data_IF_120258989496
#
_entry.id   IF_120258989496
#
_cell.length_a   1.000
_cell.length_b   1.000
_cell.length_c   1.000
_cell.angle_alpha   90.00
_cell.angle_beta   90.00
_cell.angle_gamma   90.00
#
_symmetry.space_group_name_H-M   'P 1'
#
loop_
_entity.id
_entity.type
_entity.pdbx_description
1 polymer ?
#
# COMPACT_ATOMS: atom_id res chain seq x y z
N UNK A 1 -4.51 10.61 34.74
CA UNK A 1 -4.30 11.78 35.43
C UNK A 1 -2.91 11.91 35.77
N UNK A 2 -2.17 13.20 35.41
CA UNK A 2 -0.56 13.89 35.56
C UNK A 2 -1.02 14.64 36.38
N UNK A 3 -0.40 15.11 37.36
CA UNK A 3 -0.47 16.59 38.04
C UNK A 3 0.50 17.69 37.67
N UNK A 4 -0.49 18.64 36.88
CA UNK A 4 0.27 20.02 36.50
C UNK A 4 1.33 20.83 37.39
N UNK A 5 2.40 20.91 37.65
CA UNK A 5 2.79 21.74 38.32
C UNK A 5 3.03 22.86 38.19
N UNK A 6 2.62 24.13 38.32
CA UNK A 6 2.46 25.40 37.59
C UNK A 6 2.90 26.33 38.94
N UNK A 7 3.83 26.80 39.29
CA UNK A 7 4.51 27.65 40.27
C UNK A 7 5.37 28.75 40.17
N UNK A 8 4.45 29.79 40.07
CA UNK A 8 5.11 31.50 40.00
C UNK A 8 6.26 32.01 39.75
N UNK A 9 6.17 33.28 39.06
CA UNK A 9 7.51 33.70 39.12
C UNK A 9 6.45 34.99 38.36
N UNK A 10 6.56 36.13 38.99
CA UNK A 10 6.47 37.39 39.21
C UNK A 10 6.45 38.78 38.81
N UNK A 11 5.77 39.46 38.39
CA UNK A 11 5.51 40.77 39.09
C UNK A 11 6.24 42.09 38.49
N UNK A 12 5.37 42.46 37.23
CA UNK A 12 6.13 43.33 36.73
C UNK A 12 5.49 44.84 37.42
N UNK A 13 6.58 45.30 37.78
CA UNK A 13 6.69 46.45 38.22
C UNK A 13 5.98 47.41 37.32
N UNK A 14 5.05 48.39 37.58
CA UNK A 14 4.37 49.47 36.55
C UNK A 14 5.26 50.54 36.14
N UNK A 15 5.97 50.48 35.18
CA UNK A 15 6.81 51.81 34.72
C UNK A 15 5.73 52.69 34.58
N UNK A 16 5.66 54.01 35.12
CA UNK A 16 4.98 55.66 34.58
C UNK A 16 5.80 56.01 33.69
N UNK A 17 5.23 56.05 32.52
CA UNK A 17 5.68 56.87 31.49
C UNK A 17 5.30 58.48 31.88
N UNK A 18 5.57 59.62 32.28
CA UNK A 18 5.67 60.24 32.09
C UNK A 18 5.58 61.02 30.31
N UNK A 19 4.19 61.95 30.48
CA UNK A 19 3.87 62.48 28.83
C UNK A 19 4.71 63.36 29.13
N UNK A 20 5.72 63.58 27.76
CA UNK A 20 6.49 65.10 27.54
C UNK A 20 5.21 65.95 27.01
N UNK A 21 5.61 67.26 28.30
CA UNK A 21 4.68 68.38 27.70
C UNK A 21 5.20 68.98 25.77
N UNK A 22 4.05 69.67 25.42
CA UNK A 22 4.07 70.19 24.29
C UNK A 22 4.11 71.86 24.17
N UNK A 23 5.33 72.23 23.61
CA UNK A 23 5.87 73.74 23.24
C UNK A 23 6.99 73.72 24.40
N UNK A 24 7.92 74.13 23.60
CA UNK A 24 8.09 75.67 22.62
C UNK A 24 8.84 75.50 21.66
N UNK A 25 8.60 76.79 20.69
CA UNK A 25 9.42 76.59 19.57
C UNK A 25 10.70 77.41 19.49
N UNK A 26 11.73 76.73 18.42
CA UNK A 26 12.81 77.78 17.75
C UNK A 26 13.38 76.76 17.15
N UNK A 27 14.08 77.46 16.02
CA UNK A 27 15.33 76.47 14.80
C UNK A 27 14.52 75.31 14.19
N UNK A 28 14.17 75.16 13.04
CA UNK A 28 14.54 74.62 11.87
C UNK A 28 16.03 74.36 11.51
N UNK A 29 16.51 73.92 11.96
CA UNK A 29 18.25 73.96 11.14
C UNK A 29 17.92 72.13 10.45
N UNK A 30 18.35 72.47 8.91
CA UNK A 30 18.28 71.42 8.53
C UNK A 30 19.51 70.21 8.53
N UNK A 31 18.43 68.74 9.15
CA UNK A 31 19.33 67.25 9.36
C UNK A 31 19.50 66.95 7.41
N UNK A 32 20.97 67.29 7.29
CA UNK A 32 21.10 66.86 5.56
C UNK A 32 21.13 64.77 6.03
N UNK A 33 19.79 64.37 5.63
CA UNK A 33 19.92 63.08 5.82
C UNK A 33 20.61 61.96 4.58
N UNK A 34 21.99 61.51 5.25
CA UNK A 34 22.94 60.93 4.15
C UNK A 34 21.81 59.46 3.87
N UNK A 35 21.51 58.97 2.55
CA UNK A 35 20.40 58.29 2.16
C UNK A 35 21.18 56.77 2.67
N UNK A 36 20.84 56.29 3.65
CA UNK A 36 20.94 54.62 4.21
C UNK A 36 20.78 53.45 3.08
N UNK A 37 22.22 53.32 2.26
CA UNK A 37 22.20 52.43 1.35
C UNK A 37 21.47 51.16 1.71
N UNK A 38 19.90 51.35 1.07
CA UNK A 38 18.98 50.11 1.51
C UNK A 38 19.91 48.75 0.79
N UNK A 39 20.25 47.72 1.75
CA UNK A 39 20.79 46.65 1.14
C UNK A 39 20.01 45.88 0.71
N UNK A 40 20.25 45.30 -0.92
CA UNK A 40 19.26 45.10 -1.68
C UNK A 40 19.62 43.29 -1.90
N UNK A 41 20.21 43.01 -0.70
CA UNK A 41 20.80 41.82 -1.19
C UNK A 41 20.17 40.34 -0.48
N UNK A 42 19.12 40.93 -0.25
CA UNK A 42 18.24 39.35 0.93
C UNK A 42 17.10 39.41 0.55
N UNK A 43 16.43 39.83 -0.46
CA UNK A 43 15.08 39.47 -1.36
C UNK A 43 15.31 38.17 -2.27
N UNK A 44 15.97 37.72 -2.70
CA UNK A 44 16.66 36.07 -3.37
C UNK A 44 16.37 35.04 -2.80
N UNK A 45 17.06 35.07 -1.29
CA UNK A 45 16.87 34.47 -0.33
C UNK A 45 15.68 34.15 0.07
N UNK A 46 14.85 34.64 0.07
CA UNK A 46 13.40 34.29 0.61
C UNK A 46 12.93 33.57 -0.89
N UNK A 47 13.10 34.34 -1.84
CA UNK A 47 12.57 33.20 -2.94
C UNK A 47 13.14 31.26 -3.13
N UNK A 48 14.54 31.65 -3.09
CA UNK A 48 15.08 30.31 -3.22
C UNK A 48 14.21 29.54 -2.03
N UNK A 49 14.03 29.69 -0.89
CA UNK A 49 13.71 29.02 0.30
C UNK A 49 11.69 28.30 0.36
N UNK A 50 11.06 29.07 -0.57
CA UNK A 50 9.51 29.24 -1.28
C UNK A 50 9.80 28.48 -2.32
N UNK A 51 10.71 28.32 -3.12
CA UNK A 51 11.21 27.45 -4.48
C UNK A 51 11.08 25.92 -3.52
N UNK A 52 12.41 25.57 -2.68
CA UNK A 52 12.31 24.42 -1.79
C UNK A 52 11.60 23.93 -1.41
N UNK A 53 10.49 24.64 -0.62
CA UNK A 53 9.64 24.32 0.44
C UNK A 53 8.39 23.87 -0.52
N UNK A 54 8.33 24.64 -1.97
CA UNK A 54 7.25 23.85 -2.80
C UNK A 54 7.31 22.75 -3.19
N UNK A 55 8.83 22.77 -3.89
CA UNK A 55 9.58 21.61 -4.24
C UNK A 55 9.42 20.05 -3.05
N UNK A 56 9.46 20.39 -2.17
CA UNK A 56 9.54 19.59 -1.24
C UNK A 56 8.17 18.85 -1.09
N UNK A 57 6.96 19.96 -0.68
CA UNK A 57 5.44 19.34 -0.84
C UNK A 57 5.36 19.20 -2.17
N UNK A 58 5.39 18.90 -3.11
CA UNK A 58 5.39 18.87 -4.06
C UNK A 58 5.66 17.24 -4.66
N UNK A 59 6.69 17.15 -4.19
CA UNK A 59 7.79 15.59 -4.07
C UNK A 59 7.06 14.37 -2.95
N UNK A 60 6.68 15.12 -1.77
CA UNK A 60 6.13 14.31 -0.26
C UNK A 60 4.45 13.96 -1.18
N UNK A 61 3.88 15.15 -1.88
CA UNK A 61 2.78 15.07 -2.20
C UNK A 61 2.30 14.26 -3.38
N UNK A 62 3.15 14.22 -4.69
CA UNK A 62 2.90 13.29 -5.38
C UNK A 62 3.58 11.73 -5.06
N UNK A 63 4.47 11.31 -3.98
CA UNK A 63 4.39 10.26 -3.34
C UNK A 63 3.46 9.66 -2.34
N UNK A 64 2.60 10.44 -2.13
CA UNK A 64 1.22 9.88 -1.60
C UNK A 64 0.17 10.08 -2.51
N UNK A 65 0.02 11.03 -4.12
CA UNK A 65 -0.93 10.22 -5.04
C UNK A 65 -0.66 9.08 -5.83
N UNK A 66 0.72 9.16 -5.64
CA UNK A 66 1.29 7.53 -6.30
C UNK A 66 0.89 6.42 -4.91
N UNK A 67 0.85 6.52 -3.94
CA UNK A 67 0.40 5.67 -3.20
C UNK A 67 -0.63 4.99 -3.22
N UNK A 68 -1.48 6.25 -3.61
CA UNK A 68 -2.88 5.92 -3.56
C UNK A 68 -3.26 5.56 -4.24
N UNK A 69 -2.83 6.09 -5.28
CA UNK A 69 -3.16 5.42 -7.26
C UNK A 69 -2.93 3.77 -6.97
N UNK A 70 -1.66 3.65 -6.20
CA UNK A 70 -1.04 1.90 -6.33
C UNK A 70 -2.40 1.39 -5.59
N UNK A 71 -2.25 1.86 -4.27
CA UNK A 71 -3.23 1.04 -3.54
C UNK A 71 -4.56 0.86 -4.82
N UNK A 72 -4.84 1.60 -5.01
CA UNK A 72 -6.48 1.28 -6.21
C UNK A 72 -6.38 0.15 -6.63
N UNK A 73 -5.07 0.08 -7.59
CA UNK A 73 -4.58 -0.94 -8.69
C UNK A 73 -4.06 -1.95 -8.17
N UNK A 74 -3.88 -2.16 -6.77
CA UNK A 74 -3.88 -3.76 -5.80
C UNK A 74 -5.45 -4.55 -6.18
N UNK A 75 -5.21 -4.69 -7.55
CA UNK A 75 -6.14 -5.47 -7.15
C UNK A 75 -5.48 -6.65 -6.57
N UNK A 76 -6.64 -7.68 -5.47
CA UNK A 76 -5.95 -8.42 -4.12
C UNK A 76 -5.56 -9.37 -4.91
N UNK A 77 -3.92 -9.78 -5.75
CA UNK A 77 -3.27 -10.69 -5.88
C UNK A 77 -4.12 -12.10 -5.19
N UNK A 78 -4.43 -12.77 -6.71
CA UNK A 78 -5.91 -13.73 -6.43
C UNK A 78 -5.26 -14.39 -5.36
N UNK A 79 -6.13 -14.49 -3.96
CA UNK A 79 -5.39 -15.24 -2.78
C UNK A 79 -5.63 -16.52 -2.94
N UNK A 80 -6.78 -17.12 -3.94
CA UNK A 80 -7.13 -18.20 -4.26
C UNK A 80 -5.69 -18.99 -5.28
N UNK A 81 -5.07 -18.08 -6.17
CA UNK A 81 -3.68 -18.71 -7.01
C UNK A 81 -2.39 -18.72 -5.48
N UNK A 82 -2.35 -17.84 -5.04
CA UNK A 82 -1.57 -18.03 -3.70
C UNK A 82 -1.53 -19.00 -2.86
N UNK A 83 -2.85 -19.22 -2.62
CA UNK A 83 -2.85 -20.63 -1.73
C UNK A 83 -3.03 -22.07 -1.76
N UNK A 84 -3.14 -21.70 -3.43
CA UNK A 84 -3.25 -23.15 -4.56
C UNK A 84 -1.73 -23.49 -4.92
N UNK A 85 -1.07 -22.19 -4.51
CA UNK A 85 0.35 -22.59 -4.63
C UNK A 85 0.65 -23.31 -3.17
N UNK A 86 0.52 -22.99 -2.81
CA UNK A 86 1.08 -22.90 -1.10
C UNK A 86 0.57 -25.00 -0.93
N UNK A 87 -0.36 -25.46 -1.37
CA UNK A 87 -0.74 -26.86 -1.66
C UNK A 87 0.23 -28.10 -2.20
N UNK A 88 0.98 -27.49 -2.67
CA UNK A 88 1.96 -28.75 -3.57
C UNK A 88 3.59 -28.07 -3.49
N UNK A 89 4.35 -29.24 -3.27
CA UNK A 89 5.22 -29.32 -3.01
C UNK A 89 6.40 -28.73 -4.58
N UNK A 90 5.64 -29.26 -5.77
CA UNK A 90 5.90 -29.07 -7.62
C UNK A 90 4.63 -28.37 -7.58
N UNK A 91 4.92 -27.31 -8.63
CA UNK A 91 3.49 -26.63 -9.31
C UNK A 91 2.82 -27.61 -10.14
N UNK A 92 2.07 -28.25 -10.44
CA UNK A 92 0.79 -29.18 -11.19
C UNK A 92 1.03 -28.15 -12.70
N UNK A 93 1.31 -28.71 -13.56
CA UNK A 93 1.49 -28.64 -15.19
C UNK A 93 0.21 -27.60 -15.64
N UNK A 94 -0.61 -28.29 -14.84
CA UNK A 94 -2.46 -28.25 -15.03
C UNK A 94 -2.68 -26.45 -15.05
N UNK A 95 -1.67 -25.93 -13.83
CA UNK A 95 -2.02 -24.72 -13.10
C UNK A 95 -1.84 -23.62 -13.99
N UNK A 96 -1.19 -23.48 -15.02
CA UNK A 96 -1.21 -22.77 -16.18
C UNK A 96 -2.22 -22.46 -16.75
N UNK A 97 -3.40 -23.14 -16.88
CA UNK A 97 -4.59 -23.62 -17.84
C UNK A 97 -5.90 -23.47 -17.26
N UNK A 98 -6.06 -23.56 -15.91
CA UNK A 98 -6.67 -23.73 -15.16
C UNK A 98 -6.73 -22.41 -13.76
N UNK A 99 -7.46 -21.65 -13.56
CA UNK A 99 -7.69 -20.65 -12.20
C UNK A 99 -8.49 -21.82 -11.22
N UNK A 100 -7.75 -22.14 -9.83
CA UNK A 100 -8.89 -22.25 -8.88
C UNK A 100 -9.05 -21.57 -7.91
N UNK A 101 -10.62 -21.69 -7.51
CA UNK A 101 -10.84 -20.82 -6.71
C UNK A 101 -11.61 -21.47 -5.71
N UNK A 102 -11.48 -20.85 -4.42
CA UNK A 102 -12.02 -21.12 -3.13
C UNK A 102 -12.99 -20.28 -2.89
N UNK A 103 -14.38 -21.22 -2.42
CA UNK A 103 -15.16 -20.52 -1.43
C UNK A 103 -15.42 -21.61 -0.26
N UNK A 104 -16.06 -20.31 0.59
CA UNK A 104 -16.52 -21.29 2.09
C UNK A 104 -17.85 -21.58 1.77
N UNK A 105 -18.20 -22.68 2.43
CA UNK A 105 -19.87 -23.30 1.93
C UNK A 105 -20.38 -24.29 3.33
N UNK A 106 -21.18 -23.83 3.66
CA UNK A 106 -21.55 -24.72 4.86
C UNK A 106 -21.67 -26.02 4.65
N UNK A 107 -21.05 -26.80 5.31
CA UNK A 107 -21.37 -28.53 5.40
C UNK A 107 -22.08 -28.45 6.14
N UNK A 108 -23.08 -29.66 5.86
CA UNK A 108 -24.10 -30.27 6.57
C UNK A 108 -23.55 -31.17 7.60
N UNK A 109 -23.53 -30.75 8.52
CA UNK A 109 -23.28 -31.87 9.64
C UNK A 109 -23.54 -33.13 10.13
N UNK A 110 -24.65 -33.29 9.20
CA UNK A 110 -25.38 -34.94 9.18
C UNK A 110 -24.60 -35.97 8.04
N UNK A 111 -23.69 -36.63 9.20
CA UNK A 111 -22.68 -37.73 8.59
C UNK A 111 -23.31 -38.78 7.71
N UNK A 112 -24.71 -38.72 7.96
CA UNK A 112 -25.52 -40.08 6.80
C UNK A 112 -25.85 -39.61 5.51
N UNK A 113 -25.94 -38.35 5.40
CA UNK A 113 -26.28 -37.86 4.17
C UNK A 113 -25.65 -38.03 3.18
N UNK A 114 -25.91 -39.10 2.04
CA UNK A 114 -25.06 -39.38 0.96
C UNK A 114 -25.40 -38.47 0.03
N UNK A 115 -23.90 -37.82 -0.06
CA UNK A 115 -23.20 -37.37 -1.23
C UNK A 115 -24.11 -37.33 -2.77
N UNK A 116 -24.32 -36.59 -3.27
CA UNK A 116 -24.78 -37.14 -5.12
C UNK A 116 -23.69 -38.36 -5.74
N UNK A 117 -22.90 -38.32 -5.27
CA UNK A 117 -21.70 -39.04 -5.58
C UNK A 117 -21.18 -40.37 -5.32
N UNK A 118 -22.41 -40.43 -3.86
CA UNK A 118 -22.40 -41.74 -3.02
C UNK A 118 -23.72 -42.39 -3.02
N UNK A 119 -23.98 -42.05 -4.30
CA UNK A 119 -25.69 -43.29 -4.87
C UNK A 119 -24.99 -44.51 -4.83
N UNK A 120 -26.57 -45.62 -5.10
CA UNK A 120 -26.48 -46.83 -5.86
C UNK A 120 -25.46 -47.09 -6.44
N UNK A 121 -25.15 -48.07 -6.73
CA UNK A 121 -24.24 -48.61 -8.28
C UNK A 121 -25.01 -48.29 -9.40
N UNK A 122 -24.55 -47.63 -10.39
CA UNK A 122 -25.63 -47.43 -11.63
C UNK A 122 -25.05 -46.62 -12.16
N UNK A 123 -26.03 -46.32 -14.03
CA UNK A 123 -25.70 -45.29 -14.58
C UNK A 123 -25.68 -43.56 -13.95
N UNK A 124 -26.17 -43.58 -13.05
CA UNK A 124 -26.41 -42.15 -13.08
C UNK A 124 -25.62 -42.06 -11.88
N UNK A 125 -25.16 -42.31 -10.75
CA UNK A 125 -23.74 -42.42 -9.97
C UNK A 125 -22.46 -42.20 -10.91
N UNK A 126 -22.29 -43.24 -11.90
CA UNK A 126 -21.21 -43.16 -13.13
C UNK A 126 -21.58 -42.34 -13.83
N UNK A 127 -22.39 -41.35 -14.28
CA UNK A 127 -22.42 -40.22 -14.64
C UNK A 127 -21.91 -39.15 -13.77
N UNK A 128 -22.35 -39.09 -12.47
CA UNK A 128 -21.88 -38.01 -11.53
C UNK A 128 -20.01 -38.15 -11.68
N UNK A 129 -20.03 -39.17 -11.22
CA UNK A 129 -18.22 -39.78 -11.41
C UNK A 129 -17.46 -38.92 -12.59
N UNK A 130 -18.32 -38.97 -13.86
CA UNK A 130 -17.47 -38.77 -14.93
C UNK A 130 -17.24 -37.28 -15.01
N UNK A 131 -18.60 -36.22 -14.67
CA UNK A 131 -18.89 -34.99 -14.42
C UNK A 131 -17.55 -34.28 -13.41
N UNK A 132 -17.07 -35.25 -12.03
CA UNK A 132 -15.74 -35.08 -11.92
C UNK A 132 -14.44 -34.91 -12.51
N UNK A 133 -14.17 -35.00 -13.59
CA UNK A 133 -13.50 -35.01 -14.57
C UNK A 133 -12.25 -36.36 -14.36
N UNK A 134 -13.08 -37.46 -13.80
CA UNK A 134 -12.31 -38.59 -13.89
C UNK A 134 -11.58 -39.31 -15.61
N UNK A 135 -12.16 -38.73 -16.48
CA UNK A 135 -11.65 -38.83 -17.37
C UNK A 135 -10.31 -37.73 -18.17
N UNK A 136 -10.20 -37.44 -17.25
CA UNK A 136 -8.87 -36.33 -18.01
C UNK A 136 -7.57 -36.94 -18.73
N UNK A 137 -7.40 -36.63 -19.52
CA UNK A 137 -6.62 -36.96 -20.39
C UNK A 137 -5.11 -36.77 -19.66
N UNK A 138 -3.98 -37.63 -19.91
CA UNK A 138 -2.79 -37.50 -19.24
C UNK A 138 -2.45 -36.15 -19.57
N UNK A 139 -1.72 -35.28 -19.03
CA UNK A 139 -1.04 -33.33 -19.12
C UNK A 139 0.59 -34.50 -20.05
N UNK A 140 0.48 -33.50 -21.06
CA UNK A 140 2.17 -33.97 -21.82
C UNK A 140 2.83 -32.67 -21.31
N UNK A 141 4.03 -32.76 -20.39
CA UNK A 141 5.38 -32.08 -19.76
C UNK A 141 6.15 -32.05 -21.06
N UNK A 142 6.47 -31.22 -21.34
CA UNK A 142 7.82 -30.80 -22.05
C UNK A 142 9.10 -31.15 -21.86
N UNK A 143 9.95 -31.76 -22.17
CA UNK A 143 11.38 -32.88 -20.92
C UNK A 143 11.71 -31.98 -20.57
N UNK A 144 12.17 -30.14 -21.20
CA UNK A 144 12.82 -29.14 -20.67
C UNK A 144 12.16 -28.47 -19.27
N UNK A 145 10.96 -28.72 -19.26
CA UNK A 145 9.90 -28.14 -18.31
C UNK A 145 9.72 -29.29 -16.91
N UNK A 146 10.37 -30.58 -17.35
CA UNK A 146 10.00 -31.57 -16.18
C UNK A 146 10.43 -31.95 -15.01
N UNK A 147 11.77 -31.27 -14.79
CA UNK A 147 12.30 -30.99 -13.46
C UNK A 147 11.56 -29.46 -12.57
N UNK A 148 10.94 -28.67 -13.70
CA UNK A 148 10.15 -27.76 -12.59
C UNK A 148 9.04 -28.21 -11.86
N UNK A 149 8.50 -29.27 -12.45
CA UNK A 149 7.27 -30.44 -12.17
C UNK A 149 7.62 -31.51 -11.17
N UNK A 150 9.01 -31.62 -11.13
CA UNK A 150 9.12 -32.85 -9.79
C UNK A 150 9.22 -33.60 -10.77
N UNK A 151 9.53 -33.93 -12.15
CA UNK A 151 9.84 -35.15 -13.22
C UNK A 151 11.34 -35.17 -13.52
N UNK A 152 11.55 -35.91 -12.91
CA UNK A 152 13.07 -36.43 -13.35
C UNK A 152 13.68 -36.77 -14.81
N UNK A 153 14.77 -36.76 -15.35
CA UNK A 153 14.45 -37.67 -16.51
C UNK A 153 14.60 -39.45 -16.59
N UNK A 154 13.39 -39.88 -17.34
CA UNK A 154 13.47 -41.65 -17.29
C UNK A 154 12.00 -41.81 -16.03
N UNK A 155 11.81 -40.87 -15.39
CA UNK A 155 10.28 -40.83 -14.58
C UNK A 155 9.06 -41.50 -15.07
N UNK A 156 8.84 -40.49 -16.38
CA UNK A 156 8.00 -40.66 -17.43
C UNK A 156 7.59 -40.86 -19.24
N UNK A 157 7.74 -41.60 -19.34
CA UNK A 157 7.95 -41.65 -21.09
C UNK A 157 6.79 -41.60 -21.93
N UNK A 158 6.13 -41.06 -22.96
CA UNK A 158 5.28 -41.14 -23.39
C UNK A 158 5.54 -42.72 -24.61
N UNK A 159 4.61 -43.34 -24.41
CA UNK A 159 4.28 -44.69 -25.90
C UNK A 159 5.14 -44.44 -27.42
N UNK A 160 5.86 -45.16 -27.55
CA UNK A 160 5.81 -44.43 -29.40
C UNK A 160 4.72 -44.09 -30.10
#
# INVERSE_FOLDING_TARGET
MFPVNLQGYSDLRRVHFAKPDIEDSEAFDGVQYEPHQQGHHRWWLGYGLFILLGVSILVNGMQYVKKLLDASKHTPHDIDDLCSMYTFEYPSPIQQDIKVKYRTTKFNDTFLEQSRYRGSPGPETDRLWLELGTRNRHYIVPEDKGHKYGLNPGHAKIDP
#
